data_IF_411218242945
#
_entry.id   IF_411218242945
#
_cell.length_a   1.000
_cell.length_b   1.000
_cell.length_c   1.000
_cell.angle_alpha   90.00
_cell.angle_beta   90.00
_cell.angle_gamma   90.00
#
_symmetry.space_group_name_H-M   'P 1'
#
loop_
_entity.id
_entity.type
_entity.pdbx_description
1 polymer ?
#
# COMPACT_ATOMS: atom_id res chain seq x y z
N UNK A 1 0.89 -2.52 -2.70
CA UNK A 1 -0.03 -4.21 -2.24
C UNK A 1 -1.66 -3.98 -3.67
N UNK A 2 -1.45 -5.04 -3.63
CA UNK A 2 -2.58 -5.44 -4.88
C UNK A 2 -3.47 -6.99 -4.27
N UNK A 3 -4.85 -6.51 -4.72
CA UNK A 3 -5.88 -7.84 -4.12
C UNK A 3 -5.77 -8.79 -5.35
N UNK A 4 -5.36 -9.91 -5.38
CA UNK A 4 -5.08 -11.40 -6.45
C UNK A 4 -5.81 -11.41 -6.83
N UNK A 5 -6.95 -11.40 -8.15
CA UNK A 5 -7.53 -11.99 -8.55
C UNK A 5 -8.98 -10.78 -8.53
N UNK A 6 -8.56 -9.80 -8.61
CA UNK A 6 -9.74 -8.66 -7.86
C UNK A 6 -11.09 -8.34 -8.75
N UNK A 7 -11.12 -8.26 -10.29
CA UNK A 7 -11.54 -8.08 -11.03
C UNK A 7 -12.53 -9.57 -11.15
N UNK A 8 -12.03 -10.59 -11.09
CA UNK A 8 -12.48 -12.06 -11.38
C UNK A 8 -13.48 -12.21 -10.11
N UNK A 9 -12.87 -11.94 -9.01
CA UNK A 9 -13.19 -11.92 -7.66
C UNK A 9 -14.33 -10.68 -7.50
N UNK A 10 -14.42 -9.84 -8.02
CA UNK A 10 -15.40 -8.56 -7.80
C UNK A 10 -14.90 -7.77 -6.28
N UNK A 11 -14.02 -8.08 -6.10
CA UNK A 11 -13.05 -7.40 -4.79
C UNK A 11 -12.28 -5.98 -4.59
N UNK A 12 -12.54 -5.10 -3.90
CA UNK A 12 -11.57 -4.00 -3.77
C UNK A 12 -11.49 -3.50 -2.73
N UNK A 13 -10.78 -2.79 -1.74
CA UNK A 13 -10.11 -2.23 -1.11
C UNK A 13 -11.06 -2.12 0.21
N UNK A 14 -11.94 -1.54 0.16
CA UNK A 14 -13.58 -0.75 0.40
C UNK A 14 -14.22 -2.45 1.41
N UNK A 15 -14.08 -3.34 0.90
CA UNK A 15 -14.22 -3.96 1.56
C UNK A 15 -13.41 -5.21 2.52
N UNK A 16 -11.90 -4.94 2.85
CA UNK A 16 -10.94 -5.60 3.25
C UNK A 16 -11.41 -4.65 5.10
N UNK A 17 -11.82 -5.52 5.81
CA UNK A 17 -11.93 -4.83 7.05
C UNK A 17 -10.72 -4.79 7.84
N UNK A 18 -10.12 -3.87 8.94
CA UNK A 18 -9.15 -3.92 9.43
C UNK A 18 -7.96 -3.82 8.74
N UNK A 19 -7.36 -3.18 7.43
CA UNK A 19 -6.55 -3.23 6.55
C UNK A 19 -5.20 -2.06 7.29
N UNK A 20 -3.85 -2.52 7.59
CA UNK A 20 -2.98 -1.91 7.81
C UNK A 20 -1.89 -2.50 7.23
N UNK A 21 -0.78 -1.50 7.09
CA UNK A 21 0.14 -1.76 7.18
C UNK A 21 1.48 -1.20 8.65
N UNK A 22 2.19 -1.75 8.76
CA UNK A 22 3.05 -1.67 9.75
C UNK A 22 4.75 -2.08 9.51
N UNK A 23 5.51 -1.42 10.07
CA UNK A 23 6.51 -1.08 9.60
C UNK A 23 7.44 -1.79 11.43
N UNK A 24 8.46 -3.21 11.65
CA UNK A 24 8.89 -3.78 12.49
C UNK A 24 10.15 -3.56 12.30
N UNK A 25 10.93 -3.78 13.95
CA UNK A 25 12.32 -4.18 13.62
C UNK A 25 12.37 -5.30 13.52
N UNK A 26 13.83 -5.81 13.90
CA UNK A 26 14.29 -7.15 13.29
C UNK A 26 14.08 -7.87 14.58
N UNK A 27 13.83 -7.18 16.06
CA UNK A 27 12.85 -7.49 17.33
C UNK A 27 11.69 -8.16 16.99
N UNK A 28 11.00 -7.51 16.17
CA UNK A 28 9.66 -7.64 15.77
C UNK A 28 8.91 -6.83 16.97
N UNK A 29 9.80 -6.04 17.13
CA UNK A 29 9.03 -4.12 17.71
C UNK A 29 8.20 -3.53 16.79
N UNK A 30 7.12 -2.86 16.57
CA UNK A 30 6.67 -2.07 16.10
C UNK A 30 6.70 -0.86 15.90
N UNK A 31 7.67 -0.22 14.96
CA UNK A 31 8.18 1.09 15.06
C UNK A 31 7.16 1.87 14.51
N UNK A 32 5.95 2.23 13.45
CA UNK A 32 5.11 2.85 12.47
C UNK A 32 4.20 1.29 12.56
N UNK A 33 2.78 2.08 12.70
CA UNK A 33 1.79 1.59 11.91
C UNK A 33 0.59 2.32 11.48
N UNK A 34 -0.03 2.33 10.26
CA UNK A 34 -0.95 3.08 9.35
C UNK A 34 -2.11 1.97 9.68
N UNK A 35 -3.15 2.35 10.14
CA UNK A 35 -4.76 2.08 9.99
C UNK A 35 -5.08 2.43 8.37
N UNK A 36 -5.95 1.83 7.67
CA UNK A 36 -6.48 2.12 6.54
C UNK A 36 -7.93 2.49 6.63
N UNK A 37 -8.02 3.79 7.17
CA UNK A 37 -9.44 4.23 7.62
C UNK A 37 -9.75 5.44 6.14
N UNK A 38 -10.26 4.08 5.54
CA UNK A 38 -11.35 4.84 4.83
C UNK A 38 -11.33 5.35 2.60
N UNK A 39 -11.93 5.45 2.19
CA UNK A 39 -11.64 5.58 0.90
C UNK A 39 -11.28 4.52 -0.53
N UNK A 40 -10.47 3.88 -0.32
CA UNK A 40 -10.70 2.86 -1.40
C UNK A 40 -11.42 1.76 -1.89
N UNK A 41 -12.67 2.10 -2.08
CA UNK A 41 -13.81 1.63 -2.53
C UNK A 41 -13.84 0.77 -3.69
N UNK A 42 -13.25 1.44 -4.68
CA UNK A 42 -12.84 0.63 -6.00
C UNK A 42 -11.82 0.71 -6.40
N UNK A 43 -10.91 0.89 -5.92
CA UNK A 43 -9.11 0.96 -6.35
C UNK A 43 -8.86 -0.99 -6.11
N UNK A 44 -8.05 -1.49 -6.60
CA UNK A 44 -7.46 -2.48 -6.72
C UNK A 44 -5.89 -3.01 -6.73
N UNK A 45 -5.11 -2.06 -6.08
CA UNK A 45 -3.88 -1.65 -5.87
C UNK A 45 -4.26 -0.41 -5.29
N UNK A 46 -2.74 -0.56 -4.42
CA UNK A 46 -2.85 0.65 -3.48
C UNK A 46 -1.15 0.51 -3.25
N UNK A 47 -1.12 2.13 -3.23
CA UNK A 47 0.52 2.77 -2.38
C UNK A 47 0.32 2.95 -1.15
N UNK A 48 1.19 2.53 -0.14
CA UNK A 48 0.59 2.28 1.03
C UNK A 48 1.07 3.27 1.84
N UNK A 49 2.06 3.36 1.16
CA UNK A 49 3.46 3.93 2.27
C UNK A 49 4.75 3.61 1.46
N UNK A 50 5.82 4.75 1.63
CA UNK A 50 7.53 4.58 1.20
C UNK A 50 8.13 4.64 2.58
N UNK A 51 9.07 3.59 2.66
CA UNK A 51 10.04 3.63 3.68
C UNK A 51 11.52 3.76 2.97
N UNK A 52 11.74 5.18 3.56
CA UNK A 52 12.69 5.62 2.51
C UNK A 52 14.15 5.77 3.96
N UNK A 53 15.38 6.40 3.48
CA UNK A 53 16.32 6.86 4.46
C UNK A 53 16.28 8.20 4.30
N UNK A 54 16.57 8.78 5.33
CA UNK A 54 16.71 10.33 5.42
C UNK A 54 17.94 10.56 6.34
N UNK A 55 19.63 10.50 5.66
CA UNK A 55 20.37 9.99 6.87
C UNK A 55 20.94 8.55 7.41
N UNK A 56 21.19 9.54 8.23
CA UNK A 56 21.15 7.98 8.78
C UNK A 56 20.23 7.15 9.59
N UNK A 57 19.05 7.62 9.74
CA UNK A 57 17.35 7.12 9.81
C UNK A 57 16.91 6.43 8.66
N UNK A 58 15.83 5.33 9.06
CA UNK A 58 14.62 5.15 8.45
C UNK A 58 13.31 5.96 8.53
N UNK A 59 12.91 6.04 7.55
CA UNK A 59 11.73 7.43 7.94
C UNK A 59 10.17 6.43 7.32
N UNK A 60 9.17 6.19 7.24
CA UNK A 60 7.99 6.18 6.74
C UNK A 60 6.97 7.14 6.62
N UNK A 61 6.83 7.55 5.24
CA UNK A 61 5.58 8.19 4.90
C UNK A 61 4.34 7.57 4.12
N UNK A 62 3.22 7.43 4.80
CA UNK A 62 2.11 7.23 4.37
C UNK A 62 1.89 8.17 2.93
N UNK A 63 1.37 7.46 1.31
CA UNK A 63 0.81 8.16 0.33
C UNK A 63 -0.21 7.93 0.51
N UNK A 64 -1.09 6.41 0.43
CA UNK A 64 -2.40 6.43 0.20
C UNK A 64 -2.94 6.77 -1.40
N UNK A 65 -2.29 5.99 -2.26
CA UNK A 65 -2.40 6.19 -4.01
C UNK A 65 -3.09 5.12 -3.96
N UNK A 66 -4.36 5.05 -4.57
CA UNK A 66 -5.14 4.22 -5.27
C UNK A 66 -4.84 4.13 -7.41
N UNK A 67 -5.20 2.87 -7.65
CA UNK A 67 -5.11 2.84 -8.90
C UNK A 67 -6.23 1.48 -9.17
N UNK A 68 -7.11 1.26 -10.31
CA UNK A 68 -7.53 0.47 -11.02
C UNK A 68 -6.73 -0.68 -11.27
N UNK A 69 -5.49 -1.14 -11.83
CA UNK A 69 -4.62 -1.86 -12.10
C UNK A 69 -2.56 -1.63 -11.93
N UNK A 70 -2.21 -3.00 -11.66
CA UNK A 70 -0.66 -2.61 -11.42
C UNK A 70 -0.24 -1.81 -12.43
N UNK A 71 -0.93 -2.24 -13.48
CA UNK A 71 -0.12 -1.58 -15.17
C UNK A 71 0.07 0.27 -15.00
N UNK A 72 -0.83 0.67 -14.26
CA UNK A 72 -1.15 1.84 -13.84
C UNK A 72 0.04 2.85 -13.14
N UNK A 73 0.50 1.54 -11.64
CA UNK A 73 1.14 1.83 -10.89
C UNK A 73 2.87 1.77 -11.55
N UNK A 74 3.02 0.80 -12.54
CA UNK A 74 4.04 0.84 -12.86
C UNK A 74 4.72 1.51 -13.62
N UNK A 75 3.61 2.36 -14.56
CA UNK A 75 4.29 3.52 -15.25
C UNK A 75 4.05 4.81 -14.53
N UNK A 76 3.63 4.80 -13.64
CA UNK A 76 3.74 5.94 -12.64
C UNK A 76 5.43 6.19 -11.89
N UNK A 77 5.69 4.79 -11.41
CA UNK A 77 7.07 4.87 -10.84
C UNK A 77 8.29 4.19 -11.96
N UNK A 78 7.88 4.20 -13.29
CA UNK A 78 9.13 4.45 -14.38
C UNK A 78 9.65 3.02 -14.46
N UNK A 79 8.70 2.05 -14.37
CA UNK A 79 8.86 0.26 -14.48
C UNK A 79 8.51 0.25 -15.95
N UNK A 80 9.31 -0.04 -16.77
CA UNK A 80 8.86 -0.80 -18.21
C UNK A 80 8.18 -2.05 -17.84
N UNK A 81 7.39 -2.49 -18.14
CA UNK A 81 6.35 -3.87 -18.11
C UNK A 81 6.10 -4.35 -19.67
#
# INVERSE_FOLDING_TARGET
MSIYGAQERQQNFGQVRNAYIRVVDQTGTELVRYDLSEDYSTETVVIFGEVYRNGAEWKFRAVGQGHNDLSGLARDHGVNI
#
